data_IF_583303136133
#
_entry.id   IF_583303136133
#
_cell.length_a   1.000
_cell.length_b   1.000
_cell.length_c   1.000
_cell.angle_alpha   90.00
_cell.angle_beta   90.00
_cell.angle_gamma   90.00
#
_symmetry.space_group_name_H-M   'P 1'
#
loop_
_entity.id
_entity.type
_entity.pdbx_description
1 polymer ?
#
# COMPACT_ATOMS: atom_id res chain seq x y z
N UNK A 1 -47.45 -44.70 -58.27
CA UNK A 1 -47.30 -45.26 -59.53
C UNK A 1 -45.70 -44.56 -59.63
N UNK A 2 -44.71 -44.66 -59.06
CA UNK A 2 -43.81 -45.71 -58.64
C UNK A 2 -42.53 -45.20 -57.77
N UNK A 3 -41.82 -46.26 -56.97
CA UNK A 3 -41.20 -45.73 -56.24
C UNK A 3 -39.66 -45.68 -57.16
N UNK A 4 -38.73 -45.30 -56.10
CA UNK A 4 -37.37 -45.74 -56.35
C UNK A 4 -36.71 -45.06 -54.75
N UNK A 5 -36.57 -45.70 -53.56
CA UNK A 5 -35.42 -46.18 -52.60
C UNK A 5 -33.83 -46.13 -53.02
N UNK A 6 -33.29 -45.26 -52.16
CA UNK A 6 -32.19 -45.75 -52.04
C UNK A 6 -31.64 -45.15 -50.71
N UNK A 7 -31.79 -45.51 -49.05
CA UNK A 7 -31.04 -46.08 -48.11
C UNK A 7 -29.78 -45.76 -48.05
N UNK A 8 -29.58 -45.67 -46.78
CA UNK A 8 -28.78 -45.49 -45.77
C UNK A 8 -27.74 -44.32 -45.65
N UNK A 9 -26.87 -44.06 -44.97
CA UNK A 9 -26.23 -44.71 -43.62
C UNK A 9 -26.91 -43.43 -42.25
N UNK A 10 -26.63 -44.16 -41.47
CA UNK A 10 -26.68 -43.23 -39.85
C UNK A 10 -24.73 -42.29 -39.28
N UNK A 11 -24.99 -41.81 -38.97
CA UNK A 11 -23.51 -41.08 -37.85
C UNK A 11 -23.06 -39.79 -38.79
N UNK A 12 -23.41 -39.34 -38.18
CA UNK A 12 -22.57 -37.91 -37.15
C UNK A 12 -23.23 -37.00 -36.19
N UNK A 13 -23.68 -36.92 -34.99
CA UNK A 13 -24.47 -35.92 -33.82
C UNK A 13 -23.02 -35.22 -33.74
N UNK A 14 -23.15 -34.03 -34.11
CA UNK A 14 -22.54 -32.42 -33.83
C UNK A 14 -22.46 -32.71 -32.54
N UNK A 15 -21.64 -33.26 -31.83
CA UNK A 15 -21.84 -32.85 -30.44
C UNK A 15 -20.85 -31.37 -30.17
N UNK A 16 -21.51 -30.14 -30.08
CA UNK A 16 -20.90 -29.11 -29.71
C UNK A 16 -20.12 -29.37 -27.95
N UNK A 17 -18.92 -29.93 -27.96
CA UNK A 17 -18.31 -29.45 -26.82
C UNK A 17 -17.79 -27.94 -26.59
N UNK A 18 -19.10 -27.71 -25.92
CA UNK A 18 -18.54 -25.91 -25.34
C UNK A 18 -17.66 -26.29 -24.88
N UNK A 19 -16.52 -26.86 -24.58
CA UNK A 19 -15.11 -26.33 -23.81
C UNK A 19 -15.50 -25.15 -23.30
N UNK A 20 -16.45 -24.49 -22.05
CA UNK A 20 -16.39 -23.64 -21.27
C UNK A 20 -15.13 -23.43 -20.28
N UNK A 21 -13.71 -22.86 -21.32
CA UNK A 21 -12.53 -22.54 -20.16
C UNK A 21 -13.63 -21.76 -19.70
N UNK A 22 -14.23 -22.45 -18.17
CA UNK A 22 -14.26 -21.06 -16.72
C UNK A 22 -12.76 -20.73 -16.90
N UNK A 23 -12.42 -19.54 -17.36
CA UNK A 23 -11.39 -18.86 -17.11
C UNK A 23 -11.70 -18.24 -15.24
N UNK A 24 -11.15 -18.88 -14.75
CA UNK A 24 -11.53 -17.73 -12.90
C UNK A 24 -10.37 -17.06 -13.14
N UNK A 25 -10.11 -16.19 -14.39
CA UNK A 25 -9.80 -15.05 -14.50
C UNK A 25 -10.18 -13.47 -14.18
N UNK A 26 -11.36 -13.32 -13.64
CA UNK A 26 -12.02 -12.16 -13.27
C UNK A 26 -12.06 -11.85 -12.21
N UNK A 27 -11.45 -12.37 -11.23
CA UNK A 27 -11.30 -11.83 -10.35
C UNK A 27 -10.08 -11.11 -9.62
N UNK A 28 -9.29 -11.25 -10.45
CA UNK A 28 -7.79 -10.33 -10.60
C UNK A 28 -8.02 -9.33 -10.95
N UNK A 29 -8.81 -8.65 -11.51
CA UNK A 29 -8.88 -7.42 -12.17
C UNK A 29 -9.30 -6.35 -10.79
N UNK A 30 -9.88 -6.73 -10.31
CA UNK A 30 -10.20 -5.57 -8.97
C UNK A 30 -9.06 -5.46 -7.77
N UNK A 31 -7.89 -5.92 -7.78
CA UNK A 31 -6.97 -5.97 -7.29
C UNK A 31 -5.33 -5.61 -7.59
N UNK A 32 -4.38 -5.15 -6.78
CA UNK A 32 -3.02 -5.15 -7.58
C UNK A 32 -2.50 -6.62 -8.02
N UNK A 33 -1.70 -6.74 -9.20
CA UNK A 33 -1.36 -8.12 -9.57
C UNK A 33 -0.03 -8.70 -8.54
N UNK A 34 -0.27 -9.59 -8.14
CA UNK A 34 1.02 -10.32 -7.82
C UNK A 34 2.07 -9.89 -7.41
N UNK A 35 3.39 -9.64 -6.29
CA UNK A 35 4.41 -9.15 -6.63
C UNK A 35 4.60 -7.82 -6.55
N UNK A 36 5.69 -6.98 -6.96
CA UNK A 36 5.95 -5.62 -7.15
C UNK A 36 5.00 -5.34 -8.09
N UNK A 37 4.23 -3.85 -8.48
CA UNK A 37 3.49 -3.84 -9.01
C UNK A 37 3.45 -1.93 -8.98
N UNK A 38 3.99 -1.55 -8.00
CA UNK A 38 4.35 0.08 -8.08
C UNK A 38 5.27 1.06 -7.46
N UNK A 39 6.15 1.60 -8.41
CA UNK A 39 7.17 2.14 -7.40
C UNK A 39 7.83 3.77 -8.11
N UNK A 40 7.49 4.35 -6.90
CA UNK A 40 7.55 5.92 -7.01
C UNK A 40 8.40 6.47 -6.59
N UNK A 41 9.01 7.07 -7.19
CA UNK A 41 10.26 7.38 -7.14
C UNK A 41 10.20 9.77 -7.04
N UNK A 42 10.34 10.56 -5.76
CA UNK A 42 9.67 11.62 -5.42
C UNK A 42 10.84 12.66 -5.14
N UNK A 43 10.93 13.84 -5.47
CA UNK A 43 11.83 14.87 -5.09
C UNK A 43 11.68 15.33 -3.53
N UNK A 44 12.77 15.39 -2.97
CA UNK A 44 12.32 16.24 -1.71
C UNK A 44 12.66 17.35 -1.42
N UNK A 45 11.59 18.90 -1.66
CA UNK A 45 11.99 20.22 -1.64
C UNK A 45 11.75 20.65 -0.72
N UNK A 46 12.49 21.61 -0.24
CA UNK A 46 12.92 22.22 1.04
C UNK A 46 13.12 24.06 0.92
N UNK A 47 12.47 24.75 1.14
CA UNK A 47 12.20 26.22 0.64
C UNK A 47 12.68 26.38 -1.25
N UNK A 48 12.12 25.50 -1.99
CA UNK A 48 12.26 25.42 -3.43
C UNK A 48 13.47 25.08 -3.48
N UNK A 49 14.18 24.41 -2.82
CA UNK A 49 15.59 23.56 -2.61
C UNK A 49 15.68 22.22 -3.18
N UNK A 50 16.08 21.70 -3.89
CA UNK A 50 16.20 20.39 -3.79
C UNK A 50 16.69 19.99 -2.71
N UNK A 51 16.72 19.05 -1.51
CA UNK A 51 16.97 18.51 -0.34
C UNK A 51 17.33 16.99 -0.31
N UNK A 52 16.59 16.50 -1.18
CA UNK A 52 16.75 14.81 -0.91
C UNK A 52 15.90 13.67 -1.86
N UNK A 53 15.44 12.94 -1.50
CA UNK A 53 14.72 11.98 -2.53
C UNK A 53 13.79 10.98 -1.31
N UNK A 54 12.35 10.77 -1.78
CA UNK A 54 12.03 9.42 -1.66
C UNK A 54 11.55 8.26 -2.40
N UNK A 55 11.71 7.13 -2.03
CA UNK A 55 11.76 5.84 -3.10
C UNK A 55 10.71 5.10 -2.22
N UNK A 56 9.55 4.63 -2.77
CA UNK A 56 8.76 3.90 -2.64
C UNK A 56 7.77 2.69 -3.33
N UNK A 57 8.00 1.55 -2.77
CA UNK A 57 7.94 0.17 -3.45
C UNK A 57 6.49 -0.09 -3.14
N UNK A 58 5.60 -1.31 -3.71
CA UNK A 58 4.12 -1.88 -3.43
C UNK A 58 4.37 -3.12 -3.93
N UNK A 59 4.57 -4.05 -2.98
CA UNK A 59 4.59 -5.37 -3.29
C UNK A 59 3.23 -6.26 -2.85
N UNK A 60 2.49 -7.02 -3.75
CA UNK A 60 1.44 -7.45 -2.93
C UNK A 60 2.05 -9.27 -2.72
N UNK A 61 1.22 -9.95 -1.48
CA UNK A 61 1.83 -11.19 -1.37
C UNK A 61 0.46 -11.54 -1.01
N UNK A 62 -0.20 -12.18 -1.34
CA UNK A 62 -1.43 -13.25 -1.65
C UNK A 62 -2.64 -12.06 -0.90
N UNK A 63 -3.29 -11.77 -0.06
CA UNK A 63 -4.12 -10.64 0.90
C UNK A 63 -3.23 -10.06 1.70
N UNK A 64 -2.19 -9.73 1.54
CA UNK A 64 -1.15 -8.69 2.59
C UNK A 64 -0.54 -7.78 0.86
N UNK A 65 -0.68 -6.36 1.36
CA UNK A 65 0.35 -5.50 0.51
C UNK A 65 1.22 -4.83 1.42
N UNK A 66 2.51 -5.23 0.76
CA UNK A 66 3.72 -4.84 2.09
C UNK A 66 4.24 -3.00 0.84
N UNK A 67 4.32 -2.11 1.78
CA UNK A 67 4.93 -0.95 1.23
C UNK A 67 6.25 -0.89 1.51
N UNK A 68 7.66 -0.43 1.44
CA UNK A 68 8.54 -0.20 1.92
C UNK A 68 8.95 1.30 1.40
N UNK A 69 9.46 2.35 2.01
CA UNK A 69 9.56 3.92 2.32
C UNK A 69 10.88 3.80 2.48
N UNK A 70 11.86 4.22 1.71
CA UNK A 70 13.33 4.71 1.83
C UNK A 70 13.26 6.59 1.76
N UNK A 71 13.19 7.43 2.62
CA UNK A 71 13.65 8.82 2.48
C UNK A 71 14.89 9.22 2.89
N UNK A 72 15.70 9.80 1.71
CA UNK A 72 16.70 10.71 2.50
C UNK A 72 16.98 12.38 2.15
N UNK A 73 17.04 12.97 2.81
CA UNK A 73 17.38 14.13 3.28
C UNK A 73 18.39 14.54 3.38
N UNK A 74 19.33 15.52 2.98
CA UNK A 74 20.43 16.32 3.24
C UNK A 74 20.16 17.83 3.32
N UNK A 75 20.37 18.64 4.75
CA UNK A 75 19.62 19.77 4.86
C UNK A 75 20.97 20.41 5.26
N UNK A 76 21.14 22.11 5.32
CA UNK A 76 22.32 22.62 5.80
C UNK A 76 21.92 23.95 6.55
N UNK A 77 21.86 23.46 7.89
CA UNK A 77 21.22 24.47 9.01
C UNK A 77 22.50 25.32 9.80
N UNK A 78 22.55 26.48 9.94
CA UNK A 78 23.73 27.02 10.57
C UNK A 78 24.80 27.04 10.02
N UNK A 79 25.36 26.45 8.78
CA UNK A 79 26.37 26.09 8.21
C UNK A 79 26.87 24.71 8.49
N UNK A 80 26.47 23.34 9.40
CA UNK A 80 25.97 22.26 9.66
C UNK A 80 25.36 21.62 8.79
N UNK A 81 25.81 20.56 8.23
CA UNK A 81 25.23 19.87 7.37
C UNK A 81 24.02 18.70 8.24
N UNK A 82 22.86 18.43 8.26
CA UNK A 82 22.01 17.52 8.48
C UNK A 82 21.80 16.86 7.71
N UNK A 83 21.92 15.39 8.22
CA UNK A 83 21.50 14.16 6.76
C UNK A 83 20.70 13.63 7.89
N UNK A 84 19.33 13.35 7.59
CA UNK A 84 17.68 12.33 7.44
C UNK A 84 17.84 11.53 6.48
N UNK A 85 17.72 10.44 7.26
CA UNK A 85 17.33 9.40 6.55
C UNK A 85 16.23 8.41 7.12
N UNK A 86 15.48 7.86 6.55
CA UNK A 86 14.11 6.85 7.05
C UNK A 86 13.70 5.77 5.98
N UNK A 87 13.63 4.56 6.97
CA UNK A 87 13.25 3.39 6.08
C UNK A 87 11.96 3.03 6.96
N UNK A 88 10.68 2.81 6.09
CA UNK A 88 9.84 2.69 6.88
C UNK A 88 9.04 1.60 5.46
N UNK A 89 8.13 0.65 6.72
CA UNK A 89 7.77 -0.45 5.84
C UNK A 89 6.58 -0.51 6.41
N UNK A 90 5.47 -0.63 5.74
CA UNK A 90 3.48 -0.71 6.12
C UNK A 90 3.56 -2.14 5.58
N UNK A 91 2.72 -3.27 6.19
CA UNK A 91 1.56 -3.74 6.31
C UNK A 91 0.49 -3.73 6.47
N UNK A 92 -0.55 -4.02 5.33
CA UNK A 92 -1.82 -3.76 5.14
C UNK A 92 -2.22 -4.67 4.74
N UNK A 93 -3.73 -5.16 4.81
CA UNK A 93 -4.39 -5.81 3.74
C UNK A 93 -5.01 -5.83 2.47
N UNK A 94 -4.92 -6.28 1.78
CA UNK A 94 -5.67 -5.94 0.48
C UNK A 94 -6.59 -4.69 0.30
N UNK A 95 -7.30 -4.79 1.08
CA UNK A 95 -8.53 -3.81 1.20
C UNK A 95 -8.12 -2.67 2.36
N UNK A 96 -6.81 -2.53 2.61
CA UNK A 96 -6.02 -1.24 3.16
C UNK A 96 -6.16 -1.19 4.73
N UNK A 97 -6.29 -2.37 5.46
CA UNK A 97 -6.56 -2.48 6.93
C UNK A 97 -5.62 -2.55 7.45
N UNK A 98 -4.96 -2.02 8.12
CA UNK A 98 -3.52 -1.87 9.01
C UNK A 98 -3.30 -3.06 9.82
N UNK A 99 -2.39 -3.57 9.94
CA UNK A 99 -2.22 -5.34 10.27
C UNK A 99 -0.62 -4.72 10.86
N UNK A 100 0.52 -3.58 10.36
CA UNK A 100 1.69 -3.17 11.46
C UNK A 100 2.47 -2.23 10.29
N UNK A 101 3.44 -2.00 11.20
CA UNK A 101 4.68 -0.82 10.23
C UNK A 101 5.74 -1.53 10.99
N UNK A 102 6.57 -0.80 10.15
CA UNK A 102 8.32 -0.91 11.00
C UNK A 102 8.68 1.05 10.43
N UNK A 103 9.30 1.13 11.07
CA UNK A 103 10.33 2.87 10.65
C UNK A 103 11.77 2.73 11.63
N UNK A 104 12.56 3.43 10.79
CA UNK A 104 13.89 3.59 11.39
C UNK A 104 14.27 5.07 10.81
N UNK A 105 14.43 6.00 11.59
CA UNK A 105 15.08 7.16 11.34
C UNK A 105 16.26 7.42 12.14
N UNK A 106 17.04 8.11 11.19
CA UNK A 106 18.38 7.90 11.04
C UNK A 106 18.87 9.79 11.58
N UNK A 107 18.95 10.70 12.39
CA UNK A 107 19.05 12.10 12.66
C UNK A 107 20.73 12.21 13.28
N UNK A 108 21.40 11.31 13.22
CA UNK A 108 22.29 11.72 13.62
C UNK A 108 23.29 10.13 14.32
N UNK A 109 23.71 10.29 15.81
CA UNK A 109 24.61 9.13 16.25
C UNK A 109 23.35 8.38 16.72
N UNK A 110 22.59 8.46 16.52
CA UNK A 110 21.62 6.83 17.19
C UNK A 110 20.08 6.82 16.22
N UNK A 111 19.99 5.40 15.77
CA UNK A 111 18.57 5.50 15.17
C UNK A 111 17.21 5.63 16.12
N UNK A 112 16.19 5.98 16.11
CA UNK A 112 15.06 5.60 16.34
C UNK A 112 14.34 4.61 15.51
N UNK A 113 13.96 3.69 16.31
CA UNK A 113 13.38 2.42 15.65
C UNK A 113 11.87 3.04 16.45
N UNK A 114 10.73 2.21 15.60
CA UNK A 114 9.51 2.38 15.53
C UNK A 114 9.10 0.60 15.23
N UNK A 115 7.96 0.03 15.83
CA UNK A 115 7.24 -1.20 15.43
C UNK A 115 5.84 -1.27 16.09
N UNK A 116 5.53 -1.18 15.14
CA UNK A 116 3.78 -1.12 15.49
C UNK A 116 2.94 -2.48 14.92
N UNK A 117 2.01 -3.47 15.96
CA UNK A 117 1.37 -4.64 15.66
C UNK A 117 -0.27 -4.74 15.87
N UNK A 118 -0.95 -4.79 14.41
CA UNK A 118 -2.65 -4.43 14.90
C UNK A 118 -2.60 -5.55 15.42
N UNK A 119 -3.64 -5.93 16.72
CA UNK A 119 -4.22 -6.98 17.10
C UNK A 119 -5.09 -6.67 17.62
N UNK A 120 -6.75 -7.41 17.92
CA UNK A 120 -8.21 -6.81 18.63
C UNK A 120 -8.25 -5.41 18.43
N UNK A 121 -8.30 -4.98 17.49
CA UNK A 121 -8.86 -3.08 17.62
C UNK A 121 -7.55 -2.31 18.18
N UNK A 122 -6.35 -2.96 18.40
CA UNK A 122 -5.44 -2.10 18.94
C UNK A 122 -3.94 -2.43 18.25
N UNK A 123 -3.02 -0.87 18.31
CA UNK A 123 -1.89 -0.87 18.11
C UNK A 123 -1.07 -0.55 19.06
N UNK A 124 -0.43 -1.95 19.05
CA UNK A 124 0.89 -1.95 20.36
C UNK A 124 2.12 -1.85 19.58
N UNK A 125 2.70 -0.70 19.84
CA UNK A 125 3.82 0.07 19.48
C UNK A 125 4.93 -0.15 20.52
N UNK A 126 6.06 -0.38 19.73
CA UNK A 126 7.48 -0.89 20.75
C UNK A 126 8.19 0.59 20.16
N UNK A 127 8.56 1.65 20.87
CA UNK A 127 9.58 2.05 20.41
C UNK A 127 10.89 1.76 20.92
N UNK A 128 12.17 2.46 20.45
CA UNK A 128 13.25 2.06 20.76
C UNK A 128 14.14 3.40 20.30
N UNK A 129 14.89 3.64 22.03
CA UNK A 129 15.51 5.27 21.49
C UNK A 129 16.36 5.30 22.36
N UNK A 130 17.55 5.66 21.95
CA UNK A 130 18.90 5.95 23.22
C UNK A 130 18.66 4.86 24.11
N UNK A 131 18.99 3.62 23.42
CA UNK A 131 19.03 2.35 24.09
C UNK A 131 17.89 2.00 25.01
N UNK A 132 16.25 3.31 25.39
CA UNK A 132 15.59 2.74 26.27
C UNK A 132 14.23 1.95 25.43
N UNK A 133 13.77 1.47 25.62
CA UNK A 133 12.58 0.12 25.10
C UNK A 133 11.21 0.96 25.67
N UNK A 134 10.28 1.32 25.02
CA UNK A 134 9.20 1.23 25.55
C UNK A 134 8.05 0.83 24.78
N UNK A 135 6.93 0.76 25.39
CA UNK A 135 6.29 -0.27 25.04
C UNK A 135 4.53 0.42 24.71
N UNK A 136 3.75 1.08 24.27
CA UNK A 136 2.38 1.46 24.53
C UNK A 136 1.33 0.71 23.35
N UNK A 137 -0.13 1.12 24.08
CA UNK A 137 -1.20 0.36 23.55
C UNK A 137 -1.75 1.19 23.27
N UNK A 138 -2.48 1.35 22.07
CA UNK A 138 -3.66 2.75 21.75
C UNK A 138 -4.64 1.37 20.90
N UNK A 139 -5.83 2.53 21.27
CA UNK A 139 -7.27 1.76 20.78
C UNK A 139 -7.21 2.08 19.07
N UNK A 140 -7.33 1.34 17.69
CA UNK A 140 -7.01 1.82 16.61
C UNK A 140 -8.22 2.38 15.99
N UNK A 141 -8.19 3.70 15.55
CA UNK A 141 -9.02 4.44 14.83
C UNK A 141 -9.27 3.68 13.63
N UNK A 142 -10.58 3.37 13.69
CA UNK A 142 -11.30 2.77 12.07
C UNK A 142 -10.99 3.54 10.89
N UNK A 143 -11.04 4.80 11.32
CA UNK A 143 -11.42 6.26 10.41
C UNK A 143 -9.84 6.20 9.44
N UNK A 144 -8.42 5.62 10.26
CA UNK A 144 -7.15 6.17 10.16
C UNK A 144 -6.84 4.87 9.09
N UNK A 145 -6.08 4.98 7.84
CA UNK A 145 -5.52 4.62 7.08
C UNK A 145 -4.22 5.06 6.82
N UNK A 146 -3.14 3.38 6.67
CA UNK A 146 -1.77 3.71 5.99
C UNK A 146 -1.49 4.29 5.04
N UNK A 147 -0.11 3.89 3.61
CA UNK A 147 -0.49 4.25 2.73
C UNK A 147 -1.20 3.60 1.89
N UNK A 148 -1.00 2.25 1.46
CA UNK A 148 -1.76 1.53 0.74
C UNK A 148 -3.61 1.59 0.99
N UNK A 149 -4.30 2.09 1.68
CA UNK A 149 -5.25 2.51 2.12
C UNK A 149 -5.82 3.52 1.72
N UNK A 150 -4.83 4.28 1.74
CA UNK A 150 -4.91 6.28 0.95
C UNK A 150 -5.10 6.14 -0.58
N UNK A 151 -4.06 5.29 -1.12
CA UNK A 151 -3.99 5.04 -2.25
C UNK A 151 -4.98 4.40 -2.64
N UNK A 152 -5.72 3.49 -2.09
CA UNK A 152 -7.03 3.01 -2.26
C UNK A 152 -8.12 4.14 -2.65
N UNK A 153 -8.55 4.89 -1.66
CA UNK A 153 -9.18 5.98 -1.19
C UNK A 153 -9.11 7.18 -2.66
N UNK A 154 -7.44 7.12 -2.85
CA UNK A 154 -7.39 8.20 -3.47
C UNK A 154 -7.86 7.80 -4.95
N UNK A 155 -7.49 6.20 -5.48
CA UNK A 155 -8.54 6.20 -6.93
C UNK A 155 -9.76 5.52 -6.88
N UNK A 156 -10.04 5.88 -5.87
CA UNK A 156 -11.52 5.53 -5.50
C UNK A 156 -12.48 6.58 -5.62
N UNK A 157 -11.65 8.10 -4.58
CA UNK A 157 -12.19 9.48 -5.23
C UNK A 157 -11.52 9.89 -6.54
N UNK A 158 -10.81 9.54 -7.39
CA UNK A 158 -10.45 9.86 -8.94
C UNK A 158 -9.68 10.89 -8.25
N UNK A 159 -8.82 11.34 -9.55
CA UNK A 159 -7.79 12.72 -9.73
C UNK A 159 -8.51 13.44 -10.69
N UNK A 160 -9.49 14.19 -10.95
CA UNK A 160 -10.06 14.79 -10.97
C UNK A 160 -9.43 16.28 -10.54
N UNK A 161 -9.09 17.16 -11.69
CA UNK A 161 -8.39 18.47 -11.25
C UNK A 161 -9.80 19.43 -10.13
N UNK A 162 -9.76 20.22 -9.29
CA UNK A 162 -10.31 20.38 -8.08
C UNK A 162 -10.91 19.43 -7.11
N UNK A 163 -10.46 18.30 -6.86
CA UNK A 163 -10.80 16.76 -6.25
C UNK A 163 -10.55 17.36 -5.54
N UNK A 164 -10.88 17.38 -3.45
CA UNK A 164 -10.39 17.85 -2.46
C UNK A 164 -11.34 17.02 -1.19
N UNK A 165 -10.43 16.39 -0.28
CA UNK A 165 -10.78 15.23 0.72
C UNK A 165 -10.46 15.46 1.79
N UNK A 166 -10.80 15.44 2.96
CA UNK A 166 -10.30 15.18 4.27
C UNK A 166 -10.07 13.14 4.21
N UNK A 167 -8.72 13.27 4.71
CA UNK A 167 -8.56 11.67 5.14
C UNK A 167 -7.56 11.45 6.65
N UNK A 168 -7.89 10.50 7.21
CA UNK A 168 -7.16 10.07 8.61
C UNK A 168 -5.95 9.57 8.26
N UNK A 169 -4.82 9.78 8.60
CA UNK A 169 -3.25 8.90 8.12
C UNK A 169 -2.90 8.62 9.45
N UNK A 170 -2.68 7.17 9.36
CA UNK A 170 -1.37 6.80 10.67
C UNK A 170 -0.15 7.34 9.75
N UNK A 171 0.94 7.50 10.41
CA UNK A 171 2.52 7.04 9.92
C UNK A 171 3.51 7.51 11.39
N UNK A 172 4.43 5.95 10.60
CA UNK A 172 5.04 5.69 11.74
C UNK A 172 6.01 7.54 12.18
N UNK A 173 6.28 7.95 11.60
CA UNK A 173 7.08 9.88 11.30
C UNK A 173 5.79 10.09 12.96
N UNK A 174 4.98 10.74 12.07
CA UNK A 174 3.83 10.94 13.05
C UNK A 174 3.27 11.10 14.38
N UNK A 175 3.51 9.40 14.32
CA UNK A 175 3.02 8.79 16.03
C UNK A 175 1.99 7.82 15.51
N UNK A 176 1.17 7.21 16.51
CA UNK A 176 0.69 5.96 15.84
C UNK A 176 -0.61 5.90 17.30
N UNK A 177 -1.12 6.64 18.27
CA UNK A 177 -1.90 7.37 19.30
C UNK A 177 -2.60 7.79 19.12
N UNK A 178 -3.21 8.29 17.63
CA UNK A 178 -4.29 8.75 16.62
C UNK A 178 -4.01 8.81 15.41
N UNK A 179 -5.00 9.17 14.26
CA UNK A 179 -4.49 9.79 12.93
C UNK A 179 -4.20 10.92 13.15
N UNK A 180 -3.35 11.51 11.48
CA UNK A 180 -3.49 12.78 11.90
C UNK A 180 -4.61 13.22 10.67
N UNK A 181 -5.44 13.99 10.65
CA UNK A 181 -6.31 14.62 9.52
C UNK A 181 -5.16 15.70 8.46
N UNK A 182 -5.61 15.16 7.03
CA UNK A 182 -5.02 15.35 6.21
C UNK A 182 -6.26 15.96 4.96
N UNK A 183 -5.83 17.07 4.25
CA UNK A 183 -6.27 17.33 2.84
C UNK A 183 -5.52 16.89 1.84
N UNK A 184 -6.52 16.00 0.87
CA UNK A 184 -6.09 15.62 -0.54
C UNK A 184 -7.26 16.63 -0.98
N UNK A 185 -5.59 17.32 -2.56
CA UNK A 185 -6.09 18.04 -3.25
C UNK A 185 -5.21 17.41 -4.65
N UNK A 186 -6.35 17.51 -5.77
CA UNK A 186 -5.42 17.28 -7.28
C UNK A 186 -6.14 18.38 -7.95
#
# INVERSE_FOLDING_TARGET
MTDTLASVSRWATFLFFAFAILSEGRAEEKYPPEGLFEEIWMEVRMFDAKVGYAHTTFERHGSEVRLQTHTYMKIKRAGTEVIMESHENSRETIDGEILGFTGVVNMGAQPIRKEGIVKGGKVVVTNEQFGRKSINSYELDERGVMNWGLIRLMVEKGFHRGTKYEVWVYSPDFGMESPTKATIEV
#
